data_IF_108138694392
#
_entry.id   IF_108138694392
#
_cell.length_a   1.000
_cell.length_b   1.000
_cell.length_c   1.000
_cell.angle_alpha   90.00
_cell.angle_beta   90.00
_cell.angle_gamma   90.00
#
_symmetry.space_group_name_H-M   'P 1'
#
loop_
_entity.id
_entity.type
_entity.pdbx_description
1 polymer ?
#
# COMPACT_ATOMS: atom_id res chain seq x y z
N UNK A 1 11.15 0.63 -7.76
CA UNK A 1 10.60 -0.84 -7.56
C UNK A 1 9.08 -0.42 -7.84
N UNK A 2 8.43 -0.58 -9.07
CA UNK A 2 7.09 -0.69 -9.91
C UNK A 2 5.97 -1.19 -8.80
N UNK A 3 5.07 -0.79 -8.59
CA UNK A 3 3.53 -1.23 -8.34
C UNK A 3 2.88 -1.79 -9.51
N UNK A 4 2.57 -3.32 -8.95
CA UNK A 4 2.08 -4.33 -10.04
C UNK A 4 1.11 -4.93 -9.31
N UNK A 5 -0.05 -5.18 -10.27
CA UNK A 5 -1.54 -5.90 -10.17
C UNK A 5 -0.96 -6.84 -9.15
N UNK A 6 -0.26 -8.29 -9.80
CA UNK A 6 0.14 -9.08 -9.42
C UNK A 6 0.97 -9.62 -8.68
N UNK A 7 1.71 -8.80 -7.50
CA UNK A 7 2.85 -8.75 -6.70
C UNK A 7 2.10 -8.04 -5.94
N UNK A 8 2.69 -8.62 -4.79
CA UNK A 8 2.88 -7.96 -3.17
C UNK A 8 3.48 -6.41 -3.07
N UNK A 9 2.93 -5.19 -3.03
CA UNK A 9 4.05 -4.11 -2.64
C UNK A 9 4.79 -3.83 -2.44
N UNK A 10 5.87 -3.57 -2.62
CA UNK A 10 6.67 -3.19 -1.74
C UNK A 10 6.62 -2.48 -0.04
N UNK A 11 7.21 -3.14 0.73
CA UNK A 11 7.32 -2.98 1.67
C UNK A 11 7.65 -1.34 2.36
N UNK A 12 7.58 -0.80 3.00
CA UNK A 12 7.58 0.80 3.36
C UNK A 12 8.81 0.30 4.35
N UNK A 13 9.85 0.69 4.00
CA UNK A 13 10.98 1.06 4.90
C UNK A 13 10.80 1.80 6.15
N UNK A 14 11.19 0.86 7.18
CA UNK A 14 11.41 2.22 8.37
C UNK A 14 12.17 3.26 7.98
N UNK A 15 12.40 4.71 8.86
CA UNK A 15 13.24 5.54 8.77
C UNK A 15 14.36 5.23 9.84
N UNK A 16 15.76 4.73 9.18
CA UNK A 16 16.79 4.72 9.68
C UNK A 16 17.33 6.06 10.16
N UNK A 17 17.28 5.85 11.60
CA UNK A 17 17.81 7.21 11.95
C UNK A 17 19.38 7.13 12.06
N UNK A 18 19.86 6.60 12.29
CA UNK A 18 22.01 6.56 11.92
C UNK A 18 21.98 6.95 10.20
N UNK A 19 21.32 6.15 9.75
CA UNK A 19 21.45 6.98 7.85
C UNK A 19 21.25 8.28 7.56
N UNK A 20 20.35 8.39 8.30
CA UNK A 20 20.29 10.28 8.72
C UNK A 20 20.80 11.21 9.17
N UNK A 21 21.09 10.61 10.36
CA UNK A 21 22.37 11.46 11.60
C UNK A 21 23.88 11.08 11.19
N UNK A 22 24.24 10.18 9.92
CA UNK A 22 25.00 10.31 8.99
C UNK A 22 25.37 11.31 8.10
N UNK A 23 24.28 11.17 7.53
CA UNK A 23 24.02 12.34 6.50
C UNK A 23 24.04 13.83 6.69
N UNK A 24 24.26 14.09 8.23
CA UNK A 24 24.25 15.58 8.90
C UNK A 24 25.47 16.30 8.66
N UNK A 25 26.91 15.31 8.42
CA UNK A 25 27.95 15.74 8.17
C UNK A 25 28.09 16.39 6.65
N UNK A 26 27.42 15.84 5.42
CA UNK A 26 27.69 17.16 4.08
C UNK A 26 26.29 17.31 3.86
N UNK A 27 25.06 16.80 4.47
CA UNK A 27 23.77 17.21 4.28
C UNK A 27 22.98 17.94 5.37
N UNK A 28 23.83 18.45 6.25
CA UNK A 28 22.82 19.36 7.58
C UNK A 28 22.66 20.61 7.41
N UNK A 29 22.09 20.84 8.68
CA UNK A 29 22.02 22.59 8.90
C UNK A 29 22.76 23.28 8.22
N UNK A 30 23.78 23.51 8.47
CA UNK A 30 24.95 23.93 8.44
C UNK A 30 24.71 24.23 6.89
N UNK A 31 24.40 23.59 5.88
CA UNK A 31 24.11 24.13 4.42
C UNK A 31 23.07 25.61 3.97
N UNK A 32 22.10 25.45 5.14
CA UNK A 32 20.64 26.68 5.25
C UNK A 32 20.94 27.51 6.09
N UNK A 33 21.49 26.72 7.72
CA UNK A 33 21.74 28.02 8.62
C UNK A 33 23.33 28.14 9.21
N UNK A 34 23.58 29.57 9.58
CA UNK A 34 24.61 29.94 9.60
C UNK A 34 24.75 29.75 11.42
N UNK A 35 23.98 29.22 11.87
CA UNK A 35 23.84 29.28 13.71
C UNK A 35 24.80 27.66 13.42
N UNK A 36 26.17 28.19 14.60
CA UNK A 36 26.59 26.93 15.34
C UNK A 36 26.51 26.33 16.04
N UNK A 37 26.12 24.68 16.33
CA UNK A 37 25.57 23.89 17.50
C UNK A 37 25.49 22.23 17.11
N UNK A 38 24.97 21.87 18.27
CA UNK A 38 24.74 20.19 18.31
C UNK A 38 24.06 19.57 17.59
N UNK A 39 24.14 19.83 16.23
CA UNK A 39 23.24 19.57 15.57
C UNK A 39 22.67 18.01 15.80
N UNK A 40 24.15 17.40 15.77
CA UNK A 40 23.35 15.61 16.21
C UNK A 40 22.84 15.30 17.37
N UNK A 41 23.49 15.98 18.18
CA UNK A 41 22.69 15.70 19.60
C UNK A 41 21.41 16.59 19.34
N UNK A 42 20.72 17.21 19.03
CA UNK A 42 19.46 18.15 18.46
C UNK A 42 18.54 17.13 18.00
N UNK A 43 19.12 16.34 16.84
CA UNK A 43 18.26 15.36 16.22
C UNK A 43 18.09 13.94 16.93
N UNK A 44 19.03 13.57 17.55
CA UNK A 44 18.90 12.18 18.52
C UNK A 44 17.61 12.83 19.75
N UNK A 45 17.58 13.68 20.41
CA UNK A 45 16.56 14.15 21.24
C UNK A 45 15.02 14.41 20.95
N UNK A 46 15.49 15.05 19.32
CA UNK A 46 13.91 15.26 18.85
C UNK A 46 13.52 13.40 18.17
N UNK A 47 14.11 12.62 17.56
CA UNK A 47 13.88 11.32 16.80
C UNK A 47 13.11 10.70 18.49
N UNK A 48 13.67 10.94 19.67
CA UNK A 48 12.96 10.44 20.87
C UNK A 48 12.12 10.86 21.80
N UNK A 49 11.70 11.84 20.95
CA UNK A 49 10.70 13.17 21.32
C UNK A 49 8.96 12.88 20.93
N UNK A 50 7.89 12.85 21.90
CA UNK A 50 6.55 12.35 21.33
C UNK A 50 6.02 13.28 20.11
N UNK A 51 6.94 13.69 19.49
CA UNK A 51 6.36 14.74 18.42
C UNK A 51 7.01 13.84 17.43
N UNK A 52 8.21 13.46 16.74
CA UNK A 52 8.94 12.90 16.24
C UNK A 52 8.18 11.72 16.18
N UNK A 53 7.65 10.25 17.16
CA UNK A 53 7.08 9.25 17.14
C UNK A 53 5.93 9.26 16.66
N UNK A 54 4.84 10.48 17.45
CA UNK A 54 3.42 11.07 16.43
C UNK A 54 3.39 10.80 15.43
N UNK A 55 4.39 12.01 14.73
CA UNK A 55 4.62 12.35 13.47
C UNK A 55 4.83 11.16 12.62
N UNK A 56 5.93 10.40 13.29
CA UNK A 56 6.75 8.73 12.20
C UNK A 56 5.54 8.08 11.76
N UNK A 57 4.63 8.09 13.13
CA UNK A 57 2.89 6.55 12.72
C UNK A 57 2.54 6.99 12.01
N UNK A 58 1.65 8.45 12.11
CA UNK A 58 0.77 9.35 10.92
C UNK A 58 1.75 8.76 9.39
N UNK A 59 3.15 9.37 9.68
CA UNK A 59 3.14 9.66 8.09
C UNK A 59 3.57 7.76 7.49
N UNK A 60 3.93 7.40 8.13
CA UNK A 60 3.98 5.63 7.44
C UNK A 60 2.76 5.28 7.48
N UNK A 61 1.66 5.42 8.30
CA UNK A 61 0.30 5.01 7.81
C UNK A 61 -0.75 5.61 7.16
N UNK A 62 -0.14 6.67 6.60
CA UNK A 62 -0.48 7.45 5.26
C UNK A 62 -0.01 6.95 4.53
N UNK A 63 1.42 6.64 4.33
CA UNK A 63 2.22 5.63 3.15
C UNK A 63 1.71 4.35 2.68
N UNK A 64 1.60 3.64 3.86
CA UNK A 64 1.04 2.37 4.00
C UNK A 64 -0.06 2.77 3.16
N UNK A 65 -1.40 3.41 3.37
CA UNK A 65 -3.10 3.74 2.64
C UNK A 65 -2.42 4.54 1.23
N UNK A 66 -1.52 4.96 0.88
CA UNK A 66 -1.16 5.33 -0.19
C UNK A 66 -0.73 4.51 -1.30
N UNK A 67 0.02 3.18 -0.70
CA UNK A 67 0.77 1.95 -1.23
C UNK A 67 -0.37 0.98 -1.66
N UNK A 68 -0.98 0.93 -0.25
CA UNK A 68 -2.67 -0.22 -0.80
C UNK A 68 -3.38 0.23 -1.84
N UNK A 69 -3.76 1.83 -1.52
CA UNK A 69 -4.52 2.35 -2.66
C UNK A 69 -4.19 2.26 -4.39
N UNK A 70 -2.62 2.74 -4.53
CA UNK A 70 -2.28 2.91 -5.91
C UNK A 70 -2.09 1.05 -6.38
N UNK A 71 -2.17 0.02 -5.42
CA UNK A 71 -2.12 -1.02 -5.51
C UNK A 71 -3.30 -1.53 -6.10
N UNK A 72 -4.25 -1.47 -5.87
CA UNK A 72 -5.54 -1.31 -6.03
C UNK A 72 -6.47 -1.02 -7.34
N UNK A 73 -5.60 0.36 -7.70
CA UNK A 73 -5.49 0.99 -8.84
C UNK A 73 -4.86 -0.26 -9.78
N UNK A 74 -3.89 -0.16 -10.05
CA UNK A 74 -3.28 -1.30 -10.45
C UNK A 74 -3.46 -2.59 -10.75
N UNK A 75 -4.36 -2.84 -10.08
CA UNK A 75 -5.17 -4.23 -10.16
C UNK A 75 -6.25 -4.01 -11.17
N UNK A 76 -6.93 -2.69 -10.83
CA UNK A 76 -8.18 -2.50 -11.82
C UNK A 76 -8.09 -1.78 -13.50
N UNK A 77 -6.73 -1.45 -13.15
CA UNK A 77 -6.19 -1.05 -14.59
C UNK A 77 -5.82 -2.40 -15.36
N UNK A 78 -5.53 -3.93 -14.57
CA UNK A 78 -4.75 -4.78 -15.30
C UNK A 78 -5.83 -5.42 -16.10
N UNK A 79 -5.79 -6.29 -16.93
CA UNK A 79 -6.02 -7.21 -17.77
C UNK A 79 -6.59 -8.72 -17.31
N UNK A 80 -7.48 -8.56 -16.32
CA UNK A 80 -7.92 -10.44 -15.85
C UNK A 80 -7.67 -11.37 -17.12
N UNK A 81 -8.51 -10.66 -18.03
CA UNK A 81 -8.69 -12.10 -18.66
C UNK A 81 -7.71 -12.89 -19.57
N UNK A 82 -6.53 -11.77 -19.52
CA UNK A 82 -5.30 -12.17 -19.72
C UNK A 82 -4.61 -12.96 -18.44
N UNK A 83 -4.36 -12.64 -17.46
CA UNK A 83 -4.23 -13.11 -16.21
C UNK A 83 -4.88 -14.42 -15.93
N UNK A 84 -6.01 -15.03 -16.11
CA UNK A 84 -6.52 -16.14 -15.92
C UNK A 84 -6.61 -17.11 -16.95
N UNK A 85 -5.82 -16.80 -17.81
CA UNK A 85 -6.06 -17.65 -18.55
C UNK A 85 -4.78 -19.04 -18.70
N UNK A 86 -3.55 -17.99 -18.08
CA UNK A 86 -2.59 -19.59 -17.33
C UNK A 86 -3.03 -19.53 -15.71
N UNK A 87 -3.75 -20.12 -15.16
CA UNK A 87 -4.33 -19.79 -13.87
C UNK A 87 -5.42 -21.25 -13.55
N UNK A 88 -4.67 -21.46 -12.31
CA UNK A 88 -5.99 -22.54 -12.18
C UNK A 88 -7.30 -22.03 -11.28
N UNK A 89 -8.30 -22.84 -11.37
CA UNK A 89 -9.35 -22.42 -10.46
C UNK A 89 -9.20 -21.89 -9.34
N UNK A 90 -8.11 -22.73 -8.24
CA UNK A 90 -7.77 -22.17 -6.94
C UNK A 90 -6.88 -20.54 -6.76
N UNK A 91 -5.83 -20.68 -7.80
CA UNK A 91 -5.32 -19.23 -7.91
C UNK A 91 -6.51 -18.06 -8.39
N UNK A 92 -7.56 -18.42 -9.00
CA UNK A 92 -8.47 -17.33 -9.33
C UNK A 92 -9.70 -16.85 -8.00
N UNK A 93 -9.72 -18.29 -7.69
CA UNK A 93 -10.61 -17.69 -6.16
C UNK A 93 -9.70 -17.28 -5.08
N UNK A 94 -8.32 -17.76 -5.08
CA UNK A 94 -7.63 -16.53 -4.41
C UNK A 94 -7.44 -15.33 -4.69
N UNK A 95 -7.85 -14.98 -6.12
CA UNK A 95 -7.65 -13.67 -6.47
C UNK A 95 -9.21 -13.09 -6.12
N UNK A 96 -9.91 -13.66 -6.36
CA UNK A 96 -11.38 -13.44 -5.73
C UNK A 96 -11.26 -13.05 -4.40
N UNK A 97 -10.91 -13.62 -3.63
CA UNK A 97 -10.68 -13.15 -1.76
C UNK A 97 -10.02 -12.40 -1.41
N UNK A 98 -8.58 -12.34 -2.39
CA UNK A 98 -7.57 -11.30 -1.70
C UNK A 98 -8.51 -9.54 -2.35
N UNK A 99 -9.33 -9.58 -3.31
CA UNK A 99 -9.81 -8.39 -3.58
C UNK A 99 -10.82 -7.68 -2.79
N UNK A 100 -11.72 -9.12 -2.61
CA UNK A 100 -12.65 -8.58 -1.55
C UNK A 100 -12.02 -7.99 0.15
N UNK A 101 -11.17 -8.95 0.21
CA UNK A 101 -10.85 -8.64 1.48
C UNK A 101 -9.83 -6.75 1.14
N UNK A 102 -9.31 -6.56 -0.09
CA UNK A 102 -9.42 -5.44 -0.30
C UNK A 102 -10.09 -4.20 -0.19
N UNK A 103 -11.25 -4.92 -0.84
CA UNK A 103 -12.17 -3.82 -1.15
C UNK A 103 -12.36 -3.34 0.39
N UNK A 104 -13.10 -4.33 1.14
CA UNK A 104 -13.62 -4.45 2.84
C UNK A 104 -12.44 -3.47 3.32
N UNK A 105 -10.97 -3.95 3.38
CA UNK A 105 -10.33 -2.82 3.71
C UNK A 105 -10.29 -1.59 3.02
N UNK A 106 -10.34 -1.25 1.97
CA UNK A 106 -10.36 0.41 1.47
C UNK A 106 -11.15 0.71 1.72
N UNK A 107 -12.79 0.35 1.85
CA UNK A 107 -13.75 0.98 2.69
C UNK A 107 -13.43 1.03 4.15
N UNK A 108 -13.37 0.84 5.32
CA UNK A 108 -13.06 0.60 6.12
C UNK A 108 -11.86 1.50 6.97
N UNK A 109 -10.62 1.50 6.18
CA UNK A 109 -9.75 2.08 6.58
C UNK A 109 -9.57 3.87 5.63
N UNK A 110 -11.03 3.65 4.61
CA UNK A 110 -11.02 4.88 3.87
C UNK A 110 -9.72 5.15 3.14
N UNK A 111 -9.28 4.40 1.96
CA UNK A 111 -8.06 4.37 1.70
C UNK A 111 -8.38 5.54 0.47
N UNK A 112 -7.35 6.51 0.16
CA UNK A 112 -7.37 7.36 -0.74
C UNK A 112 -7.29 7.08 -2.26
N UNK A 113 -9.15 6.63 -2.28
CA UNK A 113 -8.99 5.97 -3.86
C UNK A 113 -10.03 6.83 -4.44
N UNK A 114 -10.06 6.49 -5.64
CA UNK A 114 -11.38 7.21 -6.37
C UNK A 114 -12.38 6.51 -6.09
N UNK A 115 -13.89 6.55 -6.09
CA UNK A 115 -15.06 5.91 -5.79
C UNK A 115 -15.08 4.91 -7.39
N UNK A 116 -14.81 5.26 -8.48
CA UNK A 116 -14.74 4.52 -9.77
C UNK A 116 -13.90 3.23 -9.99
N UNK A 117 -12.71 3.59 -8.72
CA UNK A 117 -12.08 2.42 -8.70
C UNK A 117 -12.66 1.11 -8.10
N UNK A 118 -13.16 1.98 -6.75
CA UNK A 118 -13.79 0.93 -6.04
C UNK A 118 -14.57 -0.21 -6.73
N UNK A 119 -15.85 0.89 -7.50
CA UNK A 119 -16.64 -0.17 -8.28
C UNK A 119 -16.05 -0.47 -9.11
N UNK A 120 -14.92 -0.67 -9.96
CA UNK A 120 -14.36 -1.03 -11.02
C UNK A 120 -13.96 -2.50 -10.47
N UNK A 121 -13.17 -1.82 -9.06
CA UNK A 121 -12.47 -3.56 -8.78
C UNK A 121 -14.43 -4.56 -8.19
N UNK A 122 -15.10 -3.92 -7.72
CA UNK A 122 -16.64 -4.83 -7.70
C UNK A 122 -17.00 -5.20 -8.94
N UNK A 123 -16.77 -4.40 -9.67
CA UNK A 123 -17.36 -5.37 -11.44
C UNK A 123 -16.33 -6.33 -11.79
N UNK A 124 -14.77 -5.96 -11.56
CA UNK A 124 -13.74 -7.36 -11.54
C UNK A 124 -14.24 -8.46 -10.94
N UNK A 125 -14.34 -8.61 -9.72
CA UNK A 125 -15.01 -9.65 -8.75
C UNK A 125 -16.25 -9.92 -9.51
N UNK A 126 -17.04 -9.49 -9.59
CA UNK A 126 -18.42 -10.24 -10.19
C UNK A 126 -18.22 -10.60 -11.78
N UNK A 127 -17.12 -10.09 -12.23
CA UNK A 127 -16.65 -10.64 -13.88
C UNK A 127 -15.94 -11.90 -13.63
N UNK A 128 -15.11 -11.96 -12.95
CA UNK A 128 -13.85 -13.42 -12.19
C UNK A 128 -14.80 -14.42 -11.76
N UNK A 129 -15.94 -13.69 -10.84
CA UNK A 129 -16.56 -15.38 -10.38
C UNK A 129 -17.65 -15.77 -11.52
N UNK A 130 -18.20 -15.02 -12.26
CA UNK A 130 -18.79 -15.33 -13.53
C UNK A 130 -18.48 -16.44 -14.42
N UNK A 131 -16.88 -15.89 -14.69
CA UNK A 131 -16.37 -16.65 -15.65
C UNK A 131 -15.80 -18.30 -14.46
N UNK A 132 -16.33 -18.62 -13.46
CA UNK A 132 -15.78 -19.90 -12.21
C UNK A 132 -16.79 -20.84 -12.83
N UNK A 133 -16.47 -22.16 -12.62
CA UNK A 133 -17.64 -23.15 -12.64
C UNK A 133 -18.43 -22.75 -11.58
N UNK A 134 -19.72 -23.53 -11.54
CA UNK A 134 -21.37 -23.18 -11.29
C UNK A 134 -20.99 -23.50 -9.34
N UNK A 135 -20.04 -24.58 -9.32
CA UNK A 135 -20.14 -24.99 -7.84
C UNK A 135 -18.77 -23.84 -6.74
N UNK A 136 -18.34 -23.69 -7.79
CA UNK A 136 -17.42 -22.41 -6.80
C UNK A 136 -17.87 -21.24 -7.10
N UNK A 137 -19.00 -20.69 -7.70
CA UNK A 137 -19.33 -19.72 -8.17
C UNK A 137 -20.83 -19.39 -6.49
N UNK A 138 -21.20 -20.96 -6.62
CA UNK A 138 -22.27 -20.83 -5.13
C UNK A 138 -21.43 -20.46 -3.87
N UNK A 139 -20.38 -20.94 -3.86
CA UNK A 139 -19.59 -20.95 -2.59
C UNK A 139 -19.07 -19.31 -2.33
N UNK A 140 -18.31 -18.62 -3.24
CA UNK A 140 -18.29 -17.51 -3.51
C UNK A 140 -19.55 -16.53 -3.66
N UNK A 141 -20.53 -16.78 -3.98
CA UNK A 141 -21.90 -15.59 -3.81
C UNK A 141 -22.79 -16.13 -2.25
N UNK A 142 -22.49 -16.01 -1.55
CA UNK A 142 -23.30 -15.53 -0.61
C UNK A 142 -24.95 -15.39 -0.71
N UNK A 143 -25.89 -15.93 -0.56
CA UNK A 143 -26.96 -15.82 -0.62
C UNK A 143 -27.45 -14.49 0.47
#
# INVERSE_FOLDING_TARGET
>A
KNITAWKTPPQIRPFRQDDFLRSLEHAGPQLTCVLKGDWLGLYRRFFKSPHFDGWYRQRHKEMAQKLEALHLEAICEANIETWMKDKSEVEVVDLVLKLREKLVQAQGRQLPVKEATLQRAQLYIETVIGSLPKDLQAVLCPP
#
